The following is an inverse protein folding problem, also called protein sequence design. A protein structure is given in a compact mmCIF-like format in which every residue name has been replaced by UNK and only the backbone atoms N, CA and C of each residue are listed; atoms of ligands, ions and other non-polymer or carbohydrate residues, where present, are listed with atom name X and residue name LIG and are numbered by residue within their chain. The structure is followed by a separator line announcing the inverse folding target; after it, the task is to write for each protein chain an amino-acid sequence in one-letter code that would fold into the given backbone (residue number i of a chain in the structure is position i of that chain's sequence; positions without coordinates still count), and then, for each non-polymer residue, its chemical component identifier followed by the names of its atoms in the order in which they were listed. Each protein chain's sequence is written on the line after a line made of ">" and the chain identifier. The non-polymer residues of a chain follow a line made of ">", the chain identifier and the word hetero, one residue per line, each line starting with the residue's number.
data_IF_053069808059
#
_entry.id   IF_053069808059
#
_cell.length_a   1.000
_cell.length_b   1.000
_cell.length_c   1.000
_cell.angle_alpha   90.00
_cell.angle_beta   90.00
_cell.angle_gamma   90.00
#
_symmetry.space_group_name_H-M   'P 1'
#
loop_
_entity.id
_entity.type
_entity.pdbx_description
1 polymer ?
#
# COMPACT_ATOMS: atom_id res chain seq x y z
N UNK A 1 22.28 -8.74 -16.85
CA UNK A 1 21.40 -9.82 -16.51
C UNK A 1 20.12 -9.64 -15.12
N UNK A 2 19.40 -8.84 -14.84
CA UNK A 2 18.40 -9.09 -13.45
C UNK A 2 16.93 -8.95 -13.78
N UNK A 3 16.30 -9.27 -15.21
CA UNK A 3 15.05 -9.23 -15.34
C UNK A 3 14.23 -10.47 -14.32
N UNK A 4 14.73 -11.25 -13.74
CA UNK A 4 13.77 -12.44 -13.29
C UNK A 4 12.91 -12.09 -11.72
N UNK A 5 13.87 -10.93 -10.60
CA UNK A 5 13.56 -11.19 -9.20
C UNK A 5 12.44 -10.24 -9.21
N UNK A 6 12.49 -9.37 -10.12
CA UNK A 6 11.16 -8.50 -10.24
C UNK A 6 9.89 -9.27 -10.38
N UNK A 7 9.32 -9.72 -10.90
CA UNK A 7 8.16 -10.59 -11.22
C UNK A 7 7.49 -11.46 -9.86
N UNK A 8 8.54 -12.05 -8.95
CA UNK A 8 8.07 -12.82 -7.94
C UNK A 8 7.83 -11.46 -6.96
N UNK A 9 7.84 -10.67 -6.40
CA UNK A 9 7.54 -9.70 -5.19
C UNK A 9 6.30 -8.62 -5.92
N UNK A 10 5.89 -8.62 -6.96
CA UNK A 10 4.49 -7.83 -7.60
C UNK A 10 3.40 -9.11 -7.12
N UNK A 11 3.46 -10.49 -7.79
CA UNK A 11 2.46 -11.84 -7.41
C UNK A 11 2.37 -11.50 -5.82
N UNK A 12 3.28 -11.28 -4.80
CA UNK A 12 3.57 -11.50 -3.15
C UNK A 12 2.54 -10.39 -2.97
N UNK A 13 2.87 -9.18 -3.35
CA UNK A 13 1.88 -7.91 -2.96
C UNK A 13 0.53 -8.05 -3.61
N UNK A 14 0.50 -8.22 -4.54
CA UNK A 14 -1.18 -8.67 -5.27
C UNK A 14 -1.31 -9.39 -5.03
N UNK A 15 -0.89 -10.42 -4.09
CA UNK A 15 -1.43 -11.58 -3.37
C UNK A 15 -1.85 -11.05 -2.30
N UNK A 16 -0.91 -10.36 -1.28
CA UNK A 16 -1.68 -10.10 0.03
C UNK A 16 -2.75 -8.78 -0.38
N UNK A 17 -2.94 -7.87 -1.37
CA UNK A 17 -3.90 -7.43 -1.31
C UNK A 17 -4.71 -7.57 -1.92
N UNK A 18 -4.98 -8.89 -3.11
CA UNK A 18 -6.37 -9.63 -3.07
C UNK A 18 -6.07 -11.02 -1.79
N UNK A 19 -6.88 -10.42 -0.79
CA UNK A 19 -7.28 -11.69 0.16
C UNK A 19 -7.93 -12.83 -0.39
N UNK A 20 -7.87 -13.68 -0.48
CA UNK A 20 -8.28 -15.18 -0.62
C UNK A 20 -9.35 -15.32 0.75
N UNK A 21 -10.13 -15.03 0.69
CA UNK A 21 -10.85 -15.65 1.78
C UNK A 21 -10.49 -16.76 2.62
N UNK A 22 -10.08 -16.43 4.39
CA UNK A 22 -9.21 -17.33 4.95
C UNK A 22 -10.08 -18.38 5.53
N UNK A 23 -10.50 -19.39 4.75
CA UNK A 23 -11.25 -20.92 5.09
C UNK A 23 -10.05 -21.62 6.30
N UNK A 24 -10.74 -21.13 7.21
CA UNK A 24 -10.57 -21.74 8.66
C UNK A 24 -10.94 -23.13 8.37
N UNK A 25 -10.19 -24.05 8.06
CA UNK A 25 -10.62 -25.78 8.75
C UNK A 25 -9.41 -26.26 9.44
N UNK A 26 -10.29 -26.47 10.55
CA UNK A 26 -9.99 -26.95 11.78
C UNK A 26 -9.49 -29.03 11.81
N UNK A 27 -8.91 -29.07 12.00
CA UNK A 27 -8.08 -30.81 11.99
C UNK A 27 -9.37 -31.42 12.76
N UNK A 28 -9.04 -32.55 11.90
CA UNK A 28 -9.81 -34.11 12.38
C UNK A 28 -9.18 -35.51 11.84
N UNK A 29 -8.49 -36.49 11.89
CA UNK A 29 -7.96 -37.31 11.11
C UNK A 29 -8.76 -38.85 11.40
N UNK A 30 -8.30 -39.64 10.94
CA UNK A 30 -8.31 -41.40 11.01
C UNK A 30 -9.62 -41.91 9.75
N UNK A 31 -9.31 -42.61 8.92
CA UNK A 31 -9.26 -43.81 9.11
C UNK A 31 -10.59 -44.57 8.93
N UNK A 32 -10.48 -46.11 7.81
CA UNK A 32 -11.22 -46.59 7.52
C UNK A 32 -12.64 -47.13 7.11
N UNK A 33 -12.72 -48.12 5.79
CA UNK A 33 -13.46 -49.30 5.32
C UNK A 33 -14.67 -49.00 5.06
N UNK A 34 -15.21 -49.24 4.09
CA UNK A 34 -16.41 -50.50 3.17
C UNK A 34 -18.27 -49.98 3.42
N UNK A 35 -18.16 -49.83 2.39
CA UNK A 35 -19.81 -50.20 1.41
C UNK A 35 -20.82 -50.05 1.95
N UNK A 36 -21.73 -49.98 1.10
CA UNK A 36 -23.15 -50.50 0.37
C UNK A 36 -24.39 -49.11 1.22
N UNK A 37 -25.20 -49.32 -0.38
CA UNK A 37 -26.91 -48.99 -0.43
C UNK A 37 -27.71 -48.05 -0.08
N UNK A 38 -27.73 -47.00 -1.07
CA UNK A 38 -28.93 -46.31 -1.41
C UNK A 38 -30.01 -45.84 -0.16
N UNK A 39 -30.28 -44.56 0.10
CA UNK A 39 -31.86 -43.80 -0.03
C UNK A 39 -31.63 -42.29 -0.15
N UNK A 40 -32.51 -42.00 -1.46
CA UNK A 40 -33.12 -40.93 -1.65
C UNK A 40 -33.39 -39.89 -0.47
N UNK A 41 -33.27 -38.79 -0.40
CA UNK A 41 -33.11 -37.98 0.68
C UNK A 41 -32.94 -36.49 0.24
N UNK A 42 -34.07 -35.67 0.10
CA UNK A 42 -34.02 -34.50 -0.68
C UNK A 42 -33.32 -33.67 0.40
N UNK A 43 -32.47 -32.93 -0.53
CA UNK A 43 -31.70 -31.73 0.35
C UNK A 43 -32.36 -30.64 0.94
N UNK A 44 -32.58 -30.31 1.24
CA UNK A 44 -32.87 -28.78 1.98
C UNK A 44 -32.40 -27.76 0.91
N UNK A 45 -33.20 -27.04 0.18
CA UNK A 45 -32.45 -25.97 -0.28
C UNK A 45 -32.60 -24.61 0.86
N UNK A 46 -31.23 -24.46 0.24
CA UNK A 46 -30.25 -23.01 1.42
C UNK A 46 -30.86 -22.32 0.44
N UNK A 47 -31.99 -21.54 1.65
CA UNK A 47 -32.79 -20.31 1.12
C UNK A 47 -32.18 -18.67 2.07
N UNK A 48 -30.63 -18.99 2.88
CA UNK A 48 -30.61 -17.36 3.28
C UNK A 48 -29.20 -17.49 3.08
N UNK A 49 -28.96 -17.55 1.63
CA UNK A 49 -27.09 -16.59 1.09
C UNK A 49 -27.47 -15.34 1.88
N UNK A 50 -26.91 -15.28 3.13
CA UNK A 50 -26.60 -14.33 3.99
C UNK A 50 -25.28 -13.70 3.23
N UNK A 51 -25.71 -12.37 2.63
CA UNK A 51 -24.78 -11.56 2.19
C UNK A 51 -24.10 -10.92 2.99
N UNK A 52 -22.85 -11.87 2.67
CA UNK A 52 -21.82 -10.77 3.37
C UNK A 52 -21.34 -9.21 2.60
N UNK A 53 -21.11 -9.03 3.54
CA UNK A 53 -20.97 -7.51 3.75
C UNK A 53 -19.54 -7.51 2.83
N UNK A 54 -19.01 -6.64 2.12
CA UNK A 54 -17.99 -6.43 0.91
C UNK A 54 -17.02 -6.00 2.17
N UNK A 55 -15.59 -7.07 1.66
CA UNK A 55 -14.28 -7.14 2.88
C UNK A 55 -13.50 -5.45 2.20
N UNK A 56 -13.66 -4.92 3.44
CA UNK A 56 -13.21 -2.78 3.43
C UNK A 56 -11.48 -3.24 3.56
N UNK A 57 -10.60 -3.46 2.68
CA UNK A 57 -9.32 -2.90 2.25
C UNK A 57 -8.85 -1.65 2.43
N UNK A 58 -7.76 -1.80 3.07
CA UNK A 58 -7.04 -0.52 3.14
C UNK A 58 -6.73 0.62 2.39
N UNK A 59 -6.66 0.04 1.07
CA UNK A 59 -7.12 1.36 0.04
C UNK A 59 -8.14 2.36 -0.12
N UNK A 60 -9.33 1.08 0.08
CA UNK A 60 -10.60 2.16 0.82
C UNK A 60 -10.62 2.51 1.91
N UNK A 61 -9.79 2.56 2.67
CA UNK A 61 -9.68 3.73 3.80
C UNK A 61 -8.94 4.68 3.84
N UNK A 62 -8.28 4.62 2.99
CA UNK A 62 -7.06 5.84 2.42
C UNK A 62 -7.52 6.69 1.73
N UNK A 63 -8.44 5.90 0.68
CA UNK A 63 -9.21 7.03 -0.57
C UNK A 63 -10.40 7.73 0.07
N UNK A 64 -11.28 6.66 1.30
CA UNK A 64 -12.17 8.02 2.26
C UNK A 64 -11.63 8.75 2.64
N UNK A 65 -12.43 10.71 2.46
CA UNK A 65 -12.06 11.02 3.64
C UNK A 65 -11.88 10.62 5.51
N UNK A 66 -13.19 10.47 5.87
CA UNK A 66 -13.33 9.89 7.60
C UNK A 66 -12.57 8.38 7.77
N UNK A 67 -12.74 7.48 6.83
CA UNK A 67 -11.49 6.26 6.46
C UNK A 67 -10.03 6.72 6.96
N UNK A 68 -9.88 7.85 6.06
CA UNK A 68 -8.80 8.04 6.11
C UNK A 68 -8.05 8.94 7.61
N UNK A 69 -8.98 9.88 7.86
CA UNK A 69 -9.15 10.39 9.21
C UNK A 69 -8.91 9.37 10.15
N UNK A 70 -9.67 8.27 10.53
CA UNK A 70 -10.13 7.43 10.98
C UNK A 70 -8.77 7.21 11.42
N UNK A 71 -7.78 6.63 10.35
CA UNK A 71 -6.77 5.59 10.40
C UNK A 71 -5.86 6.53 10.35
N UNK A 72 -5.42 7.71 10.42
CA UNK A 72 -4.37 8.64 11.07
C UNK A 72 -4.65 8.81 12.23
N UNK A 73 -5.59 9.22 13.11
CA UNK A 73 -5.83 9.12 14.29
C UNK A 73 -5.32 7.77 14.99
N UNK A 74 -5.70 6.91 14.43
CA UNK A 74 -5.01 5.21 14.90
C UNK A 74 -3.57 5.08 14.36
N UNK A 75 -2.95 5.42 13.53
CA UNK A 75 -1.55 5.51 13.37
C UNK A 75 -0.38 6.37 14.15
N UNK A 76 -1.36 7.47 14.74
CA UNK A 76 -0.79 8.68 15.67
C UNK A 76 -0.57 7.84 17.08
N UNK A 77 -1.91 6.96 17.49
CA UNK A 77 -1.32 6.48 18.79
C UNK A 77 -0.61 5.29 18.79
N UNK A 78 -0.11 4.87 17.80
CA UNK A 78 0.30 3.37 17.91
C UNK A 78 2.08 4.61 17.55
N UNK A 79 2.30 5.75 17.72
CA UNK A 79 3.48 5.83 17.18
C UNK A 79 4.41 5.76 16.03
N UNK A 80 3.46 5.58 15.09
CA UNK A 80 3.48 5.37 13.54
C UNK A 80 3.52 6.24 12.24
N UNK A 81 3.15 7.42 12.59
CA UNK A 81 2.16 8.23 11.91
C UNK A 81 3.22 8.93 10.67
N UNK A 82 4.61 8.71 11.18
CA UNK A 82 5.67 9.23 10.07
C UNK A 82 5.64 8.34 8.47
N UNK A 83 5.07 7.01 8.43
CA UNK A 83 5.51 6.18 7.48
C UNK A 83 3.72 6.63 6.72
N UNK A 84 2.57 6.95 7.40
CA UNK A 84 1.74 7.26 6.56
C UNK A 84 1.73 8.83 5.88
N UNK A 85 2.51 10.03 6.64
CA UNK A 85 2.78 11.10 6.38
C UNK A 85 3.93 10.79 5.53
N UNK A 86 4.70 10.48 4.92
CA UNK A 86 5.35 9.71 4.12
C UNK A 86 4.70 9.17 2.73
N UNK A 87 3.47 8.13 2.56
CA UNK A 87 3.41 7.71 1.76
C UNK A 87 2.13 8.73 1.28
N UNK A 88 1.55 9.92 2.13
CA UNK A 88 0.68 10.70 1.24
C UNK A 88 2.09 11.51 0.70
N UNK A 89 2.95 11.89 1.09
CA UNK A 89 3.68 13.43 0.43
C UNK A 89 4.38 12.39 -0.79
N UNK A 90 5.00 11.55 -0.82
CA UNK A 90 5.34 10.45 -1.80
C UNK A 90 4.58 10.00 -2.79
N UNK A 91 3.33 10.04 -2.64
CA UNK A 91 2.12 9.63 -3.55
C UNK A 91 1.81 11.32 -4.15
N UNK A 92 2.06 12.22 -3.34
CA UNK A 92 1.46 13.28 -4.35
C UNK A 92 2.95 13.64 -5.19
N UNK A 93 3.99 13.17 -4.93
CA UNK A 93 5.40 13.10 -5.34
C UNK A 93 5.18 12.83 -6.76
N UNK A 94 4.78 11.55 -7.12
CA UNK A 94 4.62 10.22 -7.96
C UNK A 94 3.44 11.36 -8.70
N UNK A 95 2.13 11.84 -8.48
CA UNK A 95 0.99 12.80 -8.84
C UNK A 95 1.66 13.72 -10.09
N UNK A 96 2.26 14.18 -8.95
CA UNK A 96 2.62 15.84 -9.24
C UNK A 96 3.80 15.46 -10.97
N UNK A 97 4.71 14.44 -10.80
CA UNK A 97 5.10 13.83 -12.58
C UNK A 97 4.44 13.12 -12.97
N UNK A 98 3.08 12.68 -12.92
CA UNK A 98 2.71 11.56 -13.88
C UNK A 98 2.74 11.41 -15.11
N UNK A 99 2.68 12.66 -15.81
CA UNK A 99 2.77 13.06 -17.31
C UNK A 99 4.40 12.61 -17.34
N UNK A 100 5.39 12.46 -17.01
CA UNK A 100 6.71 12.15 -16.61
C UNK A 100 6.96 11.01 -17.25
N UNK A 101 6.13 10.25 -15.91
CA UNK A 101 5.88 8.89 -15.97
C UNK A 101 5.53 7.98 -17.48
N UNK A 102 3.76 8.87 -17.95
CA UNK A 102 3.33 7.72 -19.22
C UNK A 102 4.01 8.07 -20.11
N UNK A 103 4.72 8.92 -20.02
CA UNK A 103 5.88 8.84 -21.34
C UNK A 103 6.73 7.69 -21.83
N UNK A 104 7.07 6.79 -20.97
CA UNK A 104 8.52 6.17 -20.68
C UNK A 104 7.67 4.99 -20.61
N UNK A 105 6.21 4.91 -19.71
CA UNK A 105 5.82 3.21 -19.61
C UNK A 105 5.04 3.15 -21.55
N UNK A 106 4.73 3.99 -22.28
CA UNK A 106 3.92 3.73 -23.71
C UNK A 106 4.72 2.86 -24.12
N UNK A 107 5.94 2.18 -24.03
CA UNK A 107 7.01 1.71 -24.61
C UNK A 107 7.09 0.10 -23.65
N UNK A 108 6.70 -0.10 -22.24
CA UNK A 108 6.90 -0.56 -21.65
C UNK A 108 5.50 -0.88 -20.96
N UNK A 109 4.11 -1.16 -21.91
CA UNK A 109 2.84 -1.06 -21.22
C UNK A 109 2.82 -2.75 -20.29
N UNK A 110 3.42 -2.40 -19.64
CA UNK A 110 2.92 -3.76 -18.19
C UNK A 110 3.09 -3.16 -17.01
N UNK A 111 3.19 -1.83 -16.36
CA UNK A 111 3.39 -1.71 -15.31
C UNK A 111 1.83 -1.47 -14.69
N UNK A 112 1.32 -2.38 -13.74
CA UNK A 112 0.28 -2.18 -12.82
C UNK A 112 1.08 -1.28 -11.43
N UNK A 113 0.99 0.06 -11.65
CA UNK A 113 1.66 1.62 -11.03
C UNK A 113 -0.05 1.14 -10.47
N UNK A 114 0.05 0.04 -8.90
CA UNK A 114 -1.42 0.45 -8.33
C UNK A 114 -0.87 1.59 -7.40
N UNK A 115 -1.01 3.08 -7.65
CA UNK A 115 -1.41 4.32 -6.81
C UNK A 115 -2.11 4.00 -6.16
N UNK A 116 -1.48 4.61 -4.81
CA UNK A 116 -2.26 5.09 -3.60
C UNK A 116 -3.32 6.15 -3.71
N UNK A 117 -4.67 5.28 -4.08
CA UNK A 117 -6.04 6.39 -3.77
C UNK A 117 -5.90 7.18 -2.56
N UNK A 118 -5.89 8.79 -2.56
CA UNK A 118 -5.61 9.51 -1.70
C UNK A 118 -6.88 10.50 -1.76
N UNK A 119 -7.64 11.26 -0.81
CA UNK A 119 -8.48 12.48 -0.59
C UNK A 119 -7.58 13.65 -1.08
N UNK A 120 -6.66 13.78 -1.93
CA UNK A 120 -5.80 15.38 -2.14
C UNK A 120 -6.53 16.15 -2.39
N UNK A 121 -7.41 16.35 -2.23
CA UNK A 121 -8.37 17.65 -2.26
C UNK A 121 -8.47 18.09 -1.09
N UNK A 122 -8.69 17.56 0.16
CA UNK A 122 -8.90 17.31 1.44
C UNK A 122 -7.81 17.50 2.03
N UNK A 123 -6.32 16.81 1.79
CA UNK A 123 -5.24 17.09 2.57
C UNK A 123 -4.04 17.64 1.95
N UNK A 124 -3.82 18.29 2.87
CA UNK A 124 -2.32 19.51 2.58
C UNK A 124 -1.55 19.24 1.58
N UNK A 125 -1.16 20.14 1.04
CA UNK A 125 -0.12 19.79 0.00
C UNK A 125 1.28 20.04 0.38
N UNK A 126 2.31 19.17 0.09
CA UNK A 126 3.68 18.89 0.31
C UNK A 126 4.28 20.21 0.27
N UNK A 127 5.03 20.91 1.43
CA UNK A 127 5.83 22.12 1.38
C UNK A 127 6.78 21.89 -0.02
N UNK A 128 7.37 20.23 0.39
CA UNK A 128 8.65 19.96 -0.87
C UNK A 128 7.90 19.56 -2.51
N UNK A 129 7.07 19.16 -2.26
CA UNK A 129 6.39 18.34 -3.63
C UNK A 129 5.89 20.06 -4.44
N UNK A 130 5.13 20.44 -3.59
CA UNK A 130 4.59 21.62 -4.28
C UNK A 130 5.98 22.81 -4.29
N UNK A 131 6.75 23.18 -4.28
CA UNK A 131 7.68 24.28 -3.76
C UNK A 131 7.91 24.53 -5.14
N UNK A 132 7.70 25.97 -5.58
CA UNK A 132 7.77 26.16 -7.65
C UNK A 132 9.34 26.22 -8.10
N UNK A 133 10.37 26.70 -6.58
CA UNK A 133 11.31 26.98 -6.52
C UNK A 133 12.42 25.92 -6.92
N UNK A 134 11.97 24.46 -6.75
CA UNK A 134 12.19 23.06 -6.59
C UNK A 134 12.46 22.49 -7.72
N UNK A 135 13.12 22.36 -8.66
CA UNK A 135 13.11 21.04 -9.62
C UNK A 135 13.45 19.77 -9.03
N UNK A 136 12.66 19.01 -10.08
CA UNK A 136 12.20 17.16 -9.72
C UNK A 136 13.77 17.04 -8.67
N UNK A 137 15.28 17.29 -9.05
CA UNK A 137 16.40 16.54 -8.53
C UNK A 137 16.15 17.15 -7.21
N UNK A 138 16.62 18.31 -6.99
CA UNK A 138 16.05 19.08 -5.49
C UNK A 138 15.49 18.67 -4.60
N UNK A 139 13.90 18.22 -5.28
CA UNK A 139 12.90 17.49 -4.56
C UNK A 139 12.86 16.51 -4.24
N UNK A 140 13.75 15.58 -4.85
CA UNK A 140 14.03 13.89 -4.67
C UNK A 140 15.34 14.51 -3.24
N UNK A 141 16.28 15.52 -3.53
CA UNK A 141 17.46 15.61 -2.67
C UNK A 141 16.79 15.75 -1.02
N UNK A 142 15.28 17.24 -0.60
CA UNK A 142 14.82 17.08 0.16
C UNK A 142 14.51 15.97 0.94
N UNK A 143 13.75 15.40 0.27
CA UNK A 143 12.61 13.86 0.58
C UNK A 143 13.34 13.11 1.03
N UNK A 144 14.61 12.68 0.63
CA UNK A 144 15.83 12.12 1.12
C UNK A 144 16.35 12.38 1.88
N UNK A 145 16.91 13.32 2.72
CA UNK A 145 17.25 14.11 4.09
C UNK A 145 16.25 13.96 4.92
N UNK A 146 14.82 14.32 4.23
CA UNK A 146 13.89 13.76 5.27
C UNK A 146 13.46 12.64 5.83
N UNK A 147 13.60 11.86 4.69
CA UNK A 147 13.07 10.42 5.51
C UNK A 147 13.43 9.44 5.03
N UNK A 148 15.22 9.66 4.04
CA UNK A 148 16.05 8.41 4.12
C UNK A 148 17.01 8.37 4.81
N UNK A 149 17.68 9.57 5.12
CA UNK A 149 18.80 9.77 5.30
C UNK A 149 19.11 9.17 6.57
N UNK A 150 19.96 8.41 7.52
CA UNK A 150 20.18 7.85 8.74
C UNK A 150 20.24 9.33 10.07
N UNK A 151 19.38 9.10 10.73
CA UNK A 151 19.08 10.40 12.08
C UNK A 151 18.65 11.55 11.52
N UNK A 152 17.73 11.71 10.02
CA UNK A 152 16.59 12.22 9.98
C UNK A 152 15.44 12.03 10.75
N UNK A 153 14.74 13.33 11.30
CA UNK A 153 13.78 13.64 11.87
C UNK A 153 12.90 13.03 11.49
N UNK A 154 12.62 12.68 10.62
CA UNK A 154 11.46 11.46 10.06
C UNK A 154 11.65 10.05 9.47
N UNK A 155 12.71 9.73 9.35
CA UNK A 155 13.92 8.65 9.19
C UNK A 155 12.30 7.05 9.33
N UNK A 156 12.56 6.80 7.88
CA UNK A 156 11.73 5.84 7.73
C UNK A 156 11.96 4.59 8.08
N UNK A 157 11.23 3.66 8.11
CA UNK A 157 11.52 2.23 8.34
C UNK A 157 11.67 1.19 7.14
N UNK A 158 12.72 1.74 6.45
CA UNK A 158 12.86 1.02 5.04
C UNK A 158 14.08 0.03 5.48
N UNK A 159 14.26 -1.21 4.47
CA UNK A 159 15.09 -1.63 4.27
C UNK A 159 16.53 -1.06 3.85
N UNK A 160 17.54 -2.21 4.49
CA UNK A 160 18.83 -1.30 4.40
C UNK A 160 19.30 -0.99 2.78
N UNK A 161 18.94 -2.13 1.61
CA UNK A 161 18.87 -2.35 0.67
C UNK A 161 18.07 -1.12 -0.03
N UNK A 162 16.86 -0.69 -0.23
CA UNK A 162 16.58 0.60 -0.31
C UNK A 162 16.67 1.70 0.11
N UNK A 163 17.33 1.99 1.74
CA UNK A 163 18.08 3.36 2.31
C UNK A 163 18.81 3.29 1.36
N UNK A 164 20.30 2.29 1.35
CA UNK A 164 21.37 2.27 0.38
C UNK A 164 21.30 3.22 -0.58
N UNK A 165 20.73 1.78 -1.38
CA UNK A 165 20.57 2.53 -2.97
C UNK A 165 19.80 4.31 -3.08
N UNK A 166 19.09 4.66 -2.24
CA UNK A 166 18.66 5.95 -2.52
C UNK A 166 19.60 7.08 -1.72
N UNK A 167 20.35 6.40 -0.55
CA UNK A 167 21.77 7.31 -0.13
C UNK A 167 22.81 7.41 -1.58
N UNK A 168 22.85 6.25 -1.96
CA UNK A 168 23.58 6.44 -2.97
C UNK A 168 23.65 7.20 -4.25
N UNK A 169 22.32 7.07 -4.80
CA UNK A 169 21.95 8.13 -5.57
C UNK A 169 21.73 10.12 -5.06
N UNK A 170 21.68 9.85 -3.96
CA UNK A 170 21.65 11.57 -3.10
C UNK A 170 23.01 11.81 -3.11
N UNK A 171 24.39 10.94 -2.78
CA UNK A 171 25.82 11.59 -2.79
C UNK A 171 26.16 11.18 -4.09
N UNK A 172 25.68 10.77 -5.49
CA UNK A 172 25.80 10.85 -6.69
C UNK A 172 25.32 12.24 -7.23
N UNK A 173 24.62 12.53 -6.51
CA UNK A 173 23.97 14.11 -6.84
C UNK A 173 22.57 13.56 -7.82
N UNK A 174 21.30 13.94 -7.39
CA UNK A 174 20.41 13.57 -8.60
C UNK A 174 20.31 14.32 -9.74
N UNK A 175 21.41 15.30 -9.26
CA UNK A 175 21.69 16.20 -10.46
C UNK A 175 21.69 16.00 -11.94
N UNK A 176 22.38 14.25 -11.98
CA UNK A 176 22.65 14.20 -13.08
C UNK A 176 21.67 12.78 -13.95
N UNK A 177 20.95 12.25 -12.82
CA UNK A 177 19.08 11.76 -13.11
C UNK A 177 18.24 12.83 -14.01
N UNK A 178 17.66 11.65 -15.06
CA UNK A 178 16.80 12.32 -15.88
C UNK A 178 15.29 12.20 -14.98
N UNK A 179 14.33 13.39 -15.30
CA UNK A 179 12.88 13.90 -15.13
C UNK A 179 12.74 12.26 -14.51
N UNK A 180 12.39 11.27 -15.92
CA UNK A 180 11.99 10.38 -15.47
C UNK A 180 12.23 9.50 -14.60
N UNK A 181 13.74 8.85 -14.37
CA UNK A 181 14.37 8.45 -13.52
C UNK A 181 14.52 8.64 -11.70
N UNK A 182 13.98 9.75 -11.65
CA UNK A 182 13.70 10.61 -10.46
C UNK A 182 12.16 10.55 -10.03
N UNK A 183 11.44 10.77 -11.29
CA UNK A 183 9.48 10.22 -10.83
C UNK A 183 9.57 8.76 -10.50
N UNK A 184 10.46 7.76 -10.80
CA UNK A 184 9.82 6.43 -10.06
C UNK A 184 11.21 6.17 -8.95
N UNK A 185 11.81 7.02 -8.24
CA UNK A 185 12.86 7.28 -7.43
C UNK A 185 12.49 6.16 -5.89
N UNK A 186 11.20 6.41 -5.90
CA UNK A 186 10.36 6.31 -4.26
C UNK A 186 9.89 5.62 -4.39
N UNK A 187 9.24 4.43 -5.69
CA UNK A 187 8.26 3.47 -6.09
C UNK A 187 8.46 2.47 -4.96
N UNK A 188 10.32 1.84 -4.51
CA UNK A 188 9.97 1.02 -3.66
C UNK A 188 9.84 1.82 -2.41
N UNK A 189 10.52 2.89 -1.50
CA UNK A 189 10.21 3.20 -0.90
C UNK A 189 8.21 3.12 -0.40
N UNK A 190 7.32 3.46 -1.40
CA UNK A 190 5.71 3.83 -0.90
C UNK A 190 5.82 1.86 -0.47
N UNK A 191 5.97 1.03 -1.89
CA UNK A 191 5.82 -0.39 -1.20
C UNK A 191 6.39 -1.27 -0.37
N UNK A 192 7.47 -0.55 0.41
CA UNK A 192 7.66 -0.79 1.24
C UNK A 192 7.00 -0.63 3.12
N UNK A 193 6.87 0.94 2.92
CA UNK A 193 5.80 1.62 3.81
C UNK A 193 4.02 0.98 4.15
N UNK A 194 3.72 0.68 2.27
CA UNK A 194 2.43 -0.13 2.49
C UNK A 194 1.88 -1.27 3.35
N UNK A 195 3.14 -1.94 3.18
CA UNK A 195 3.72 -3.16 3.70
C UNK A 195 3.55 -3.37 5.35
N UNK A 196 4.41 -1.62 5.45
CA UNK A 196 4.51 -1.85 7.22
C UNK A 196 2.95 -0.93 7.45
N UNK A 197 2.29 -0.30 7.20
CA UNK A 197 1.23 0.35 7.59
C UNK A 197 -0.27 -0.83 7.54
N UNK A 198 -0.32 -1.68 6.47
CA UNK A 198 -1.05 -3.33 6.70
C UNK A 198 -0.87 -3.48 7.38
N UNK A 199 0.18 -3.65 8.82
CA UNK A 199 0.18 -4.13 10.03
C UNK A 199 -0.63 -3.41 10.88
N UNK A 200 -0.40 -2.18 11.11
CA UNK A 200 -1.55 -1.37 11.81
C UNK A 200 -2.86 -0.87 11.36
N UNK A 201 -3.15 -1.54 9.94
CA UNK A 201 -4.91 -1.73 9.27
C UNK A 201 -5.13 -2.84 9.64
N UNK A 202 -4.34 -3.67 9.99
CA UNK A 202 -5.39 -4.99 10.69
C UNK A 202 -5.31 -5.12 12.10
N UNK A 203 -4.79 -4.15 12.74
CA UNK A 203 -5.53 -3.68 14.17
C UNK A 203 -6.42 -2.25 14.48
N UNK A 204 -6.41 -1.59 13.12
CA UNK A 204 -7.00 -0.66 13.17
C UNK A 204 -8.68 -1.12 12.97
N UNK A 205 -8.56 -2.11 12.02
CA UNK A 205 -9.99 -2.91 11.65
C UNK A 205 -10.58 -3.97 12.94
N UNK A 206 -10.11 -4.28 13.78
CA UNK A 206 -10.19 -4.78 14.94
C UNK A 206 -11.27 -3.58 15.88
N UNK A 207 -11.13 -2.31 15.86
CA UNK A 207 -11.54 -1.14 16.69
C UNK A 207 -13.32 -1.25 16.53
N UNK A 208 -14.00 -1.03 17.41
CA UNK A 208 -15.23 -0.49 17.41
C UNK A 208 -15.59 0.87 16.59
N UNK A 209 -14.59 2.07 16.30
CA UNK A 209 -14.48 3.03 15.84
C UNK A 209 -14.58 2.54 14.02
N UNK A 210 -13.71 1.63 13.37
CA UNK A 210 -13.42 1.35 12.21
C UNK A 210 -15.31 0.22 11.98
N UNK A 211 -15.19 -0.03 12.93
CA UNK A 211 -16.55 -1.01 13.06
C UNK A 211 -18.02 -0.08 12.51
N UNK A 212 -18.24 0.48 13.53
CA UNK A 212 -19.24 2.02 13.21
C UNK A 212 -19.14 2.17 11.95
N UNK A 213 -18.03 3.06 11.38
CA UNK A 213 -17.78 3.61 10.23
C UNK A 213 -17.98 3.07 9.03
N UNK A 214 -17.51 1.47 8.97
CA UNK A 214 -18.10 0.56 8.31
C UNK A 214 -19.28 0.36 7.76
N UNK A 215 -19.63 -0.11 9.05
CA UNK A 215 -21.32 -0.07 9.02
C UNK A 215 -22.27 1.05 8.48
N UNK A 216 -21.94 1.77 8.72
CA UNK A 216 -22.30 3.35 8.11
C UNK A 216 -22.77 3.53 6.66
N UNK A 217 -21.42 3.16 6.20
CA UNK A 217 -20.85 3.45 5.04
C UNK A 217 -21.46 2.46 3.81
N UNK A 218 -21.49 0.91 4.28
CA UNK A 218 -21.60 0.15 3.70
C UNK A 218 -22.80 -0.56 4.09
N UNK A 219 -23.39 -0.29 4.67
CA UNK A 219 -25.21 -1.11 5.06
C UNK A 219 -26.37 0.18 4.63
#
# INVERSE_FOLDING_TARGET
>A
LKKGKRSNIRKQLSQLFKIEPLNSAADAGHAASQQDDKKVQLSPINEDAEKQAPEIGIQTVLADWDGFQLFMQHVTTEFSMENLLAIVELTQFQQYYHFDRVKVDAEEANSSDTFVELPLDKIPHSAIVYDKNLNIQQKCVELCEKYVLAGSIHELNISYKTRKYLTDLYNEQFSSKTVSECSFAFDKVIQELCSVILDSFWRFRDTHIFQEWASKKYT
#
